data_IF_926309679004
#
_entry.id   IF_926309679004
#
_cell.length_a   1.000
_cell.length_b   1.000
_cell.length_c   1.000
_cell.angle_alpha   90.00
_cell.angle_beta   90.00
_cell.angle_gamma   90.00
#
_symmetry.space_group_name_H-M   'P 1'
#
loop_
_entity.id
_entity.type
_entity.pdbx_description
1 polymer ?
#
# COMPACT_ATOMS: atom_id res chain seq x y z
N UNK A 1 52.74 11.60 -69.17
CA UNK A 1 53.28 11.79 -67.64
C UNK A 1 51.44 12.51 -66.84
N UNK A 2 50.64 12.02 -66.60
CA UNK A 2 49.49 12.20 -66.19
C UNK A 2 48.37 11.06 -65.96
N UNK A 3 48.75 9.97 -64.47
CA UNK A 3 47.96 8.63 -64.21
C UNK A 3 48.28 8.35 -63.32
N UNK A 4 48.61 8.55 -61.99
CA UNK A 4 48.78 8.22 -61.14
C UNK A 4 48.63 8.98 -59.69
N UNK A 5 48.24 9.82 -59.93
CA UNK A 5 47.37 10.62 -58.40
C UNK A 5 46.17 10.29 -57.91
N UNK A 6 45.62 10.04 -58.94
CA UNK A 6 43.79 9.58 -58.23
C UNK A 6 43.55 8.33 -57.45
N UNK A 7 44.28 7.73 -57.26
CA UNK A 7 44.48 6.15 -56.29
C UNK A 7 44.36 6.51 -55.36
N UNK A 8 45.49 7.45 -54.46
CA UNK A 8 45.29 7.22 -53.07
C UNK A 8 44.31 7.86 -52.76
N UNK A 9 43.76 8.59 -52.67
CA UNK A 9 42.42 9.31 -52.32
C UNK A 9 41.41 8.67 -51.53
N UNK A 10 41.06 7.81 -52.59
CA UNK A 10 40.01 6.78 -52.30
C UNK A 10 40.49 5.88 -51.14
N UNK A 11 41.63 5.02 -51.15
CA UNK A 11 41.33 4.20 -50.01
C UNK A 11 41.84 4.66 -48.60
N UNK A 12 41.74 5.86 -48.34
CA UNK A 12 42.12 7.01 -47.27
C UNK A 12 40.56 7.12 -46.46
N UNK A 13 39.19 7.80 -47.45
CA UNK A 13 38.60 7.98 -47.16
C UNK A 13 37.48 6.13 -46.55
N UNK A 14 37.97 5.44 -47.32
CA UNK A 14 37.26 4.11 -47.02
C UNK A 14 37.98 3.47 -45.31
N UNK A 15 38.80 3.93 -45.12
CA UNK A 15 39.37 3.06 -43.74
C UNK A 15 39.22 4.27 -42.39
N UNK A 16 38.54 5.02 -42.99
CA UNK A 16 38.44 6.28 -42.17
C UNK A 16 36.40 6.31 -41.90
N UNK A 17 35.73 5.27 -42.66
CA UNK A 17 34.43 5.48 -42.85
C UNK A 17 34.09 4.11 -41.94
N UNK A 18 35.29 2.89 -41.68
CA UNK A 18 34.82 1.73 -41.25
C UNK A 18 35.29 1.79 -39.64
N UNK A 19 36.02 3.09 -39.47
CA UNK A 19 36.71 3.14 -37.92
C UNK A 19 35.34 4.01 -37.22
N UNK A 20 35.05 4.54 -37.84
CA UNK A 20 33.48 5.19 -36.91
C UNK A 20 32.22 4.49 -37.14
N UNK A 21 32.25 3.26 -37.90
CA UNK A 21 31.49 2.07 -37.91
C UNK A 21 31.68 1.22 -36.27
N UNK A 22 32.73 0.90 -35.84
CA UNK A 22 33.40 0.30 -34.89
C UNK A 22 33.32 1.37 -33.80
N UNK A 23 33.39 2.62 -33.12
CA UNK A 23 33.10 3.95 -32.46
C UNK A 23 31.45 3.59 -31.98
N UNK A 24 30.71 2.55 -32.29
CA UNK A 24 29.14 2.86 -32.00
C UNK A 24 28.54 1.77 -31.37
N UNK A 25 28.22 1.30 -30.15
CA UNK A 25 27.05 0.50 -29.34
C UNK A 25 28.39 0.47 -27.97
N UNK A 26 28.72 1.87 -27.28
CA UNK A 26 28.61 1.56 -25.24
C UNK A 26 27.14 1.65 -25.53
N UNK A 27 26.75 0.03 -25.24
CA UNK A 27 25.48 -0.35 -24.37
C UNK A 27 25.12 1.45 -23.57
N UNK A 28 24.29 1.99 -23.72
CA UNK A 28 23.87 2.86 -22.82
C UNK A 28 23.56 2.41 -22.11
N UNK A 29 23.83 2.10 -20.15
CA UNK A 29 23.31 1.22 -19.57
C UNK A 29 21.96 1.99 -19.27
N UNK A 30 21.12 1.58 -19.71
CA UNK A 30 19.40 2.01 -19.50
C UNK A 30 19.53 2.26 -18.27
N UNK A 31 18.82 3.96 -18.23
CA UNK A 31 18.90 4.82 -16.75
C UNK A 31 17.83 4.11 -15.85
N UNK A 32 17.97 3.61 -14.29
CA UNK A 32 17.39 2.79 -13.90
C UNK A 32 15.76 3.71 -14.04
N UNK A 33 15.02 2.81 -13.74
CA UNK A 33 13.53 3.09 -13.90
C UNK A 33 13.31 3.46 -12.84
N UNK A 34 12.41 5.03 -12.66
CA UNK A 34 12.11 5.83 -11.69
C UNK A 34 10.93 5.42 -11.54
N UNK A 35 10.68 5.27 -10.32
CA UNK A 35 9.60 4.32 -9.89
C UNK A 35 8.51 5.35 -8.49
N UNK A 36 7.64 5.79 -9.28
CA UNK A 36 6.93 7.13 -8.33
C UNK A 36 5.29 5.64 -7.19
N UNK A 37 6.06 5.88 -6.13
CA UNK A 37 5.06 4.86 -5.07
C UNK A 37 4.37 6.15 -4.10
N UNK A 38 2.31 5.31 -4.16
CA UNK A 38 1.73 6.49 -3.68
C UNK A 38 1.52 5.24 -2.21
N UNK A 39 1.57 6.03 -1.17
CA UNK A 39 1.29 5.90 0.29
C UNK A 39 0.34 6.46 1.04
N UNK A 40 -0.26 5.64 2.17
CA UNK A 40 -0.52 7.01 2.69
C UNK A 40 -0.66 6.94 4.52
N UNK A 41 -0.57 5.85 4.62
CA UNK A 41 -0.18 5.46 6.43
C UNK A 41 0.60 4.75 6.88
N UNK A 42 1.69 5.11 7.48
CA UNK A 42 2.94 4.73 8.28
C UNK A 42 3.02 3.72 9.90
N UNK A 43 3.18 2.99 10.37
CA UNK A 43 3.36 1.55 9.68
C UNK A 43 2.68 0.55 8.59
N UNK A 44 1.87 0.86 8.44
CA UNK A 44 0.63 0.12 7.73
C UNK A 44 1.45 -0.26 6.35
N UNK A 45 1.05 0.59 5.20
CA UNK A 45 2.27 0.74 4.48
C UNK A 45 3.63 0.76 4.78
N UNK A 46 4.73 -0.23 4.82
CA UNK A 46 5.81 -0.11 4.35
C UNK A 46 6.91 0.49 3.48
N UNK A 47 5.70 0.28 2.48
CA UNK A 47 6.29 0.68 0.68
C UNK A 47 7.49 1.81 0.91
N UNK A 48 6.51 2.94 1.60
CA UNK A 48 7.57 4.25 1.46
C UNK A 48 8.95 4.40 2.33
N UNK A 49 9.54 3.35 3.16
CA UNK A 49 10.40 3.28 3.73
C UNK A 49 11.20 2.01 3.75
N UNK A 50 10.87 0.81 2.70
CA UNK A 50 11.64 -0.26 2.45
C UNK A 50 13.03 -0.03 2.15
N UNK A 51 13.25 0.95 1.21
CA UNK A 51 14.38 1.44 0.38
C UNK A 51 15.02 2.83 1.06
N UNK A 52 14.73 3.17 2.59
CA UNK A 52 15.62 3.72 2.87
C UNK A 52 17.07 2.93 3.62
N UNK A 53 17.00 1.71 3.23
CA UNK A 53 18.09 1.09 3.46
C UNK A 53 18.64 0.48 2.24
N UNK A 54 18.88 1.10 1.08
CA UNK A 54 19.88 0.72 0.21
C UNK A 54 20.58 -0.21 0.05
N UNK A 55 21.73 -0.32 0.88
CA UNK A 55 23.01 -1.06 1.07
C UNK A 55 22.22 -2.39 1.16
N UNK A 56 21.16 -3.14 1.61
CA UNK A 56 20.63 -4.80 1.87
C UNK A 56 19.66 -5.16 -0.23
N UNK A 57 19.70 -4.17 -0.83
CA UNK A 57 19.04 -4.34 -2.02
C UNK A 57 19.78 -5.06 -3.07
N UNK A 58 19.87 -5.65 -4.01
CA UNK A 58 20.50 -6.06 -5.30
C UNK A 58 20.57 -5.30 -6.30
N UNK A 59 19.41 -4.66 -6.38
CA UNK A 59 18.98 -4.10 -8.01
C UNK A 59 18.64 -2.37 -7.61
N UNK A 60 18.25 -2.11 -6.43
CA UNK A 60 18.31 -0.24 -6.18
C UNK A 60 19.38 0.56 -6.41
N UNK A 61 18.92 1.50 -7.31
CA UNK A 61 20.19 2.06 -8.32
C UNK A 61 21.02 1.34 -9.25
N UNK A 62 19.98 0.70 -10.10
CA UNK A 62 20.97 -0.23 -10.98
C UNK A 62 19.72 -0.33 -12.21
N UNK A 63 18.80 -1.02 -11.53
CA UNK A 63 17.43 -1.27 -12.77
C UNK A 63 16.39 -0.34 -12.23
N UNK A 64 16.18 0.13 -11.19
CA UNK A 64 14.93 0.67 -10.61
C UNK A 64 15.49 1.76 -9.64
N UNK A 65 14.97 2.95 -9.43
CA UNK A 65 14.85 4.17 -8.27
C UNK A 65 13.44 4.11 -7.51
N UNK A 66 13.39 5.14 -6.55
CA UNK A 66 11.86 5.22 -6.07
C UNK A 66 11.63 6.69 -5.51
N UNK A 67 10.83 7.18 -5.71
CA UNK A 67 9.94 8.28 -5.18
C UNK A 67 8.76 7.89 -4.45
N UNK A 68 8.77 8.14 -3.14
CA UNK A 68 7.39 7.81 -2.28
C UNK A 68 6.54 9.05 -1.87
N UNK A 69 5.66 8.84 -2.74
CA UNK A 69 4.38 10.53 -3.01
C UNK A 69 3.15 10.17 -1.65
N UNK A 70 3.06 11.08 -0.90
CA UNK A 70 1.56 10.82 0.36
C UNK A 70 0.86 11.62 0.08
N UNK A 71 -0.14 10.61 -0.12
CA UNK A 71 -1.71 11.21 -0.23
C UNK A 71 -2.07 10.69 1.20
N UNK A 72 -3.61 11.63 1.31
CA UNK A 72 -4.62 11.30 2.48
C UNK A 72 -5.05 9.97 2.40
N UNK A 73 -5.50 9.53 1.53
CA UNK A 73 -6.00 8.17 1.61
C UNK A 73 -5.70 7.71 0.42
N UNK A 74 -6.30 6.38 0.16
CA UNK A 74 -6.24 5.29 -1.14
C UNK A 74 -7.13 6.26 -2.35
N UNK A 75 -8.37 6.87 -2.15
CA UNK A 75 -8.98 7.33 -3.22
C UNK A 75 -8.37 8.42 -4.18
N UNK A 76 -7.58 9.07 -3.37
CA UNK A 76 -6.86 10.26 -4.36
C UNK A 76 -6.05 9.70 -5.48
N UNK A 77 -5.31 8.46 -4.94
CA UNK A 77 -4.34 7.98 -5.46
C UNK A 77 -5.11 7.17 -7.14
N UNK A 78 -6.64 7.16 -6.72
CA UNK A 78 -6.91 6.75 -8.54
C UNK A 78 -6.57 7.65 -9.61
N UNK A 79 -6.87 8.61 -9.39
CA UNK A 79 -6.43 9.79 -10.48
C UNK A 79 -5.08 9.66 -10.85
N UNK A 80 -4.10 9.86 -9.61
CA UNK A 80 -2.96 10.13 -9.51
C UNK A 80 -2.90 8.65 -10.39
N UNK A 81 -2.88 7.41 -10.36
CA UNK A 81 -2.54 6.56 -11.10
C UNK A 81 -3.48 6.64 -12.72
N UNK A 82 -4.30 7.07 -12.44
CA UNK A 82 -4.83 7.00 -14.03
C UNK A 82 -4.34 8.23 -14.66
N UNK A 83 -3.78 9.01 -14.54
CA UNK A 83 -2.76 10.43 -14.91
C UNK A 83 -1.59 9.74 -15.23
N UNK A 84 -0.87 9.19 -14.82
CA UNK A 84 0.58 8.70 -14.90
C UNK A 84 1.25 9.66 -14.13
N UNK A 85 0.66 10.14 -12.63
CA UNK A 85 1.36 10.59 -11.75
C UNK A 85 1.96 9.95 -10.81
N UNK A 86 1.53 8.79 -10.42
CA UNK A 86 2.05 7.57 -9.77
C UNK A 86 2.20 6.27 -10.42
N UNK A 87 3.08 5.52 -10.85
CA UNK A 87 3.19 3.75 -11.02
C UNK A 87 2.60 3.26 -10.29
N UNK A 88 2.70 2.95 -9.14
CA UNK A 88 2.53 1.48 -8.45
C UNK A 88 1.40 3.07 -7.11
N UNK A 89 -0.17 2.75 -6.81
CA UNK A 89 -0.51 2.78 -6.16
C UNK A 89 -0.51 1.84 -5.06
N UNK A 90 -0.63 2.70 -3.64
CA UNK A 90 -0.91 1.51 -2.28
C UNK A 90 -2.78 2.06 -2.50
N UNK A 91 -3.49 1.17 -2.70
CA UNK A 91 -5.13 1.06 -2.52
C UNK A 91 -5.62 -0.06 -1.54
N UNK A 92 -6.75 0.61 -1.02
CA UNK A 92 -7.16 -0.25 0.12
C UNK A 92 -8.19 -1.06 -1.20
N UNK A 93 -8.98 -2.33 -0.33
CA UNK A 93 -9.55 -3.27 -1.12
C UNK A 93 -10.91 -2.51 -1.95
N UNK A 94 -11.03 -1.87 -1.21
CA UNK A 94 -12.31 -1.07 -1.62
C UNK A 94 -12.17 -0.06 -2.50
N UNK A 95 -10.88 0.67 -2.48
CA UNK A 95 -10.60 1.44 -3.63
C UNK A 95 -9.75 0.89 -5.00
N UNK A 96 -9.44 -0.17 -5.09
CA UNK A 96 -9.13 -1.12 -6.03
C UNK A 96 -10.63 -1.01 -6.86
N UNK A 97 -11.83 -1.87 -6.04
CA UNK A 97 -13.14 -2.13 -6.95
C UNK A 97 -13.69 -0.27 -7.36
N UNK A 98 -13.74 0.47 -6.59
CA UNK A 98 -14.03 1.95 -6.98
C UNK A 98 -13.46 2.26 -8.24
N UNK A 99 -11.88 1.99 -8.39
CA UNK A 99 -10.85 2.61 -9.35
C UNK A 99 -11.74 1.61 -10.96
N UNK A 100 -11.98 0.43 -11.08
CA UNK A 100 -12.48 -0.21 -11.55
C UNK A 100 -13.94 -0.07 -11.81
N UNK A 101 -14.92 0.40 -11.01
CA UNK A 101 -16.02 1.28 -11.93
C UNK A 101 -16.58 2.01 -11.68
N UNK A 102 -15.70 2.84 -11.06
CA UNK A 102 -16.10 4.57 -11.44
C UNK A 102 -15.03 5.17 -12.36
N UNK A 103 -13.96 4.42 -12.62
CA UNK A 103 -12.51 5.31 -13.05
C UNK A 103 -12.88 4.43 -14.49
N UNK A 104 -12.98 3.42 -14.12
CA UNK A 104 -13.05 2.63 -15.75
C UNK A 104 -11.70 1.97 -15.91
N UNK A 105 -10.59 1.88 -14.88
CA UNK A 105 -9.60 1.35 -15.16
C UNK A 105 -9.55 0.06 -14.84
N UNK A 106 -9.92 -0.64 -16.50
CA UNK A 106 -10.03 -2.46 -16.84
C UNK A 106 -8.82 -2.55 -16.89
N UNK A 107 -7.86 -1.56 -17.06
CA UNK A 107 -6.15 -2.34 -16.85
C UNK A 107 -5.49 -1.85 -15.85
N UNK A 108 -6.20 -1.96 -14.54
CA UNK A 108 -5.57 -2.07 -13.29
C UNK A 108 -5.13 -3.17 -12.93
N UNK A 109 -3.92 -3.74 -12.46
CA UNK A 109 -3.60 -5.14 -11.69
C UNK A 109 -3.09 -4.86 -10.22
N UNK A 110 -3.94 -5.49 -9.26
CA UNK A 110 -3.11 -6.29 -7.80
C UNK A 110 -1.55 -6.89 -8.50
N UNK A 111 -0.53 -6.12 -7.68
CA UNK A 111 0.52 -6.86 -8.38
C UNK A 111 1.64 -7.39 -6.59
N UNK A 112 0.59 -6.83 -5.44
CA UNK A 112 1.73 -6.89 -4.43
C UNK A 112 0.80 -6.58 -3.18
N UNK A 113 0.90 -7.60 -2.09
CA UNK A 113 0.50 -7.19 -0.59
C UNK A 113 1.35 -5.93 0.48
N UNK A 114 0.23 -4.73 0.78
CA UNK A 114 0.97 -4.09 2.08
C UNK A 114 0.68 -4.39 3.25
N UNK A 115 -0.49 -4.73 3.49
CA UNK A 115 -0.55 -5.56 4.51
C UNK A 115 -2.13 -6.26 4.88
N UNK A 116 -2.14 -7.24 5.16
CA UNK A 116 -3.40 -8.05 5.53
C UNK A 116 -3.76 -7.66 6.94
N UNK A 117 -5.39 -7.55 6.80
CA UNK A 117 -6.33 -7.35 8.31
C UNK A 117 -7.20 -8.16 8.78
N UNK A 118 -7.17 -8.30 10.06
CA UNK A 118 -8.05 -9.39 10.61
C UNK A 118 -7.61 -11.05 10.91
N UNK A 119 -6.00 -10.86 10.19
CA UNK A 119 -5.99 -12.42 10.50
C UNK A 119 -5.17 -12.79 11.96
N UNK A 120 -6.14 -14.04 12.28
CA UNK A 120 -5.86 -14.36 13.65
C UNK A 120 -4.53 -14.65 13.98
N UNK A 121 -3.93 -14.12 15.05
CA UNK A 121 -2.51 -14.07 15.97
C UNK A 121 -1.94 -12.79 15.36
N UNK A 122 -2.42 -11.85 14.88
CA UNK A 122 -1.89 -10.50 14.92
C UNK A 122 -3.11 -9.22 15.01
N UNK A 123 -2.47 -8.45 15.02
CA UNK A 123 -3.33 -7.21 15.24
C UNK A 123 -4.58 -6.45 14.24
N UNK A 124 -5.40 -5.97 14.56
CA UNK A 124 -6.48 -5.87 13.58
C UNK A 124 -7.27 -4.80 14.29
N UNK A 125 -7.02 -3.70 12.98
CA UNK A 125 -7.53 -2.61 13.23
C UNK A 125 -9.01 -2.76 13.97
N UNK A 126 -9.43 -1.65 14.79
CA UNK A 126 -10.27 -1.53 16.12
C UNK A 126 -11.25 -0.70 15.60
N UNK A 127 -12.63 -0.62 15.91
CA UNK A 127 -13.06 0.48 16.04
C UNK A 127 -13.28 0.69 17.60
N UNK A 128 -13.30 2.03 18.31
CA UNK A 128 -13.26 2.17 20.05
C UNK A 128 -13.57 3.51 20.02
N UNK A 129 -14.65 3.46 21.38
CA UNK A 129 -14.97 4.63 22.09
C UNK A 129 -14.44 5.22 23.04
N UNK A 130 -14.56 6.27 24.00
CA UNK A 130 -14.01 6.77 24.65
C UNK A 130 -13.94 5.52 25.88
N UNK A 131 -12.94 5.63 26.82
CA UNK A 131 -12.98 4.79 27.88
C UNK A 131 -14.17 4.63 28.74
N UNK A 132 -14.61 6.32 29.05
CA UNK A 132 -15.46 6.49 30.07
C UNK A 132 -16.69 6.33 29.37
N UNK A 133 -16.97 6.09 28.08
CA UNK A 133 -18.09 6.12 27.35
C UNK A 133 -19.13 5.03 27.88
N UNK A 134 -20.77 5.39 27.90
CA UNK A 134 -21.95 4.57 27.91
C UNK A 134 -21.94 3.52 27.25
N UNK A 135 -21.73 4.04 25.93
CA UNK A 135 -21.79 3.45 24.94
C UNK A 135 -21.09 1.53 24.95
N UNK A 136 -21.81 0.90 25.40
CA UNK A 136 -21.27 -1.07 25.86
C UNK A 136 -21.42 -1.85 24.50
N UNK A 137 -22.11 -1.77 23.66
CA UNK A 137 -22.35 -2.73 22.32
C UNK A 137 -22.81 -1.50 21.08
N UNK A 138 -22.88 -2.70 20.03
CA UNK A 138 -22.88 -1.96 18.54
C UNK A 138 -24.27 -0.58 18.56
N UNK A 139 -25.60 -1.57 19.15
CA UNK A 139 -26.76 -0.84 19.14
C UNK A 139 -26.79 0.68 19.99
N UNK A 140 -25.74 1.04 20.73
CA UNK A 140 -25.56 2.15 21.42
C UNK A 140 -25.19 3.68 20.43
N UNK A 141 -24.79 3.06 19.40
CA UNK A 141 -24.54 4.11 18.60
C UNK A 141 -25.72 4.47 17.70
N UNK A 142 -26.68 4.57 17.94
CA UNK A 142 -27.95 4.97 17.81
C UNK A 142 -28.11 6.32 18.03
N UNK A 143 -28.22 7.19 17.02
CA UNK A 143 -27.99 9.29 17.05
C UNK A 143 -26.88 9.37 17.49
N UNK A 144 -25.74 8.46 16.94
CA UNK A 144 -24.55 8.74 17.56
C UNK A 144 -23.36 9.27 16.44
N UNK A 145 -22.70 10.06 16.59
CA UNK A 145 -21.06 10.65 15.45
C UNK A 145 -20.25 9.37 15.66
N UNK A 146 -20.29 8.87 14.58
CA UNK A 146 -19.06 7.71 14.27
C UNK A 146 -18.16 8.60 12.75
N UNK A 147 -16.54 7.86 13.09
CA UNK A 147 -16.12 8.30 12.55
C UNK A 147 -14.87 7.53 11.77
N UNK A 148 -14.58 7.63 10.50
CA UNK A 148 -14.11 7.28 9.52
C UNK A 148 -12.50 7.87 9.14
N UNK A 149 -11.60 7.19 8.59
CA UNK A 149 -10.40 7.96 7.94
C UNK A 149 -10.57 8.56 6.57
N UNK A 150 -11.34 7.86 6.25
CA UNK A 150 -12.10 8.46 4.62
C UNK A 150 -13.04 7.22 4.00
N UNK A 151 -14.05 8.16 3.45
CA UNK A 151 -15.51 7.53 3.08
C UNK A 151 -15.24 6.70 1.37
N UNK A 152 -15.50 5.16 1.54
CA UNK A 152 -15.60 4.42 0.73
C UNK A 152 -13.84 3.79 0.99
N UNK A 153 -13.14 3.87 1.84
CA UNK A 153 -12.43 3.19 2.39
C UNK A 153 -12.54 1.69 3.68
N UNK A 154 -11.65 1.16 3.24
CA UNK A 154 -11.28 -0.33 3.95
C UNK A 154 -11.71 -0.12 5.25
N UNK A 155 -11.47 0.76 6.26
CA UNK A 155 -11.84 1.15 7.39
C UNK A 155 -13.56 1.09 7.47
N UNK A 156 -14.03 2.07 6.70
CA UNK A 156 -15.68 2.60 6.29
C UNK A 156 -16.43 1.28 5.87
N UNK A 157 -15.87 0.57 5.21
CA UNK A 157 -16.71 -1.19 4.71
C UNK A 157 -17.10 -1.51 6.35
N UNK A 158 -15.89 -2.14 6.99
CA UNK A 158 -16.32 -2.72 8.05
C UNK A 158 -16.96 -1.93 8.92
N UNK A 159 -16.94 -0.52 9.48
CA UNK A 159 -17.80 -0.13 10.16
C UNK A 159 -19.29 -0.34 9.39
N UNK A 160 -19.33 0.29 8.21
CA UNK A 160 -20.99 0.31 7.98
C UNK A 160 -21.51 -1.29 7.81
N UNK A 161 -20.54 -2.33 7.80
CA UNK A 161 -20.73 -3.84 7.91
C UNK A 161 -21.34 -4.26 9.19
N UNK A 162 -20.44 -3.83 9.93
CA UNK A 162 -20.61 -4.19 11.44
C UNK A 162 -22.51 -3.36 11.60
N UNK A 163 -22.39 -1.93 11.38
CA UNK A 163 -23.34 -1.12 12.18
C UNK A 163 -24.63 -1.67 11.23
N UNK A 164 -24.78 -1.88 9.91
CA UNK A 164 -25.44 -2.65 8.82
C UNK A 164 -26.01 -3.90 9.61
N UNK A 165 -25.94 -4.72 10.19
CA UNK A 165 -25.88 -6.17 10.78
C UNK A 165 -25.94 -6.17 11.95
N UNK A 166 -26.35 -4.96 12.95
CA UNK A 166 -26.84 -4.23 13.82
C UNK A 166 -28.70 -3.60 13.43
N UNK A 167 -28.34 -3.35 12.35
CA UNK A 167 -29.82 -2.77 12.10
C UNK A 167 -29.88 -1.33 12.16
N UNK A 168 -28.66 -0.62 12.12
CA UNK A 168 -28.26 1.23 11.83
C UNK A 168 -27.74 1.28 10.83
N UNK A 169 -28.42 1.94 9.91
CA UNK A 169 -28.01 2.43 8.48
C UNK A 169 -27.86 4.56 8.91
N UNK A 170 -26.46 4.60 8.36
CA UNK A 170 -26.16 5.98 7.96
C UNK A 170 -27.16 6.81 7.48
N UNK A 171 -27.01 8.25 7.98
CA UNK A 171 -27.90 9.22 8.22
C UNK A 171 -29.71 9.39 8.37
N UNK A 172 -29.74 7.92 9.04
CA UNK A 172 -30.89 7.19 9.49
C UNK A 172 -30.73 7.46 11.34
N UNK A 173 -29.94 6.54 11.43
CA UNK A 173 -29.77 5.77 12.87
C UNK A 173 -28.18 6.65 13.49
N UNK A 174 -27.34 6.86 12.38
CA UNK A 174 -25.93 7.56 13.12
C UNK A 174 -25.59 8.67 11.98
N UNK A 175 -24.57 9.38 12.40
CA UNK A 175 -24.01 9.76 11.53
C UNK A 175 -22.78 9.56 11.18
N UNK A 176 -22.07 9.55 9.97
CA UNK A 176 -20.62 9.00 9.59
C UNK A 176 -20.09 10.64 9.03
N UNK A 177 -18.60 10.84 10.05
CA UNK A 177 -17.72 12.02 9.13
C UNK A 177 -16.53 11.10 9.19
N UNK A 178 -15.79 12.62 8.45
CA UNK A 178 -14.42 11.77 7.72
C UNK A 178 -13.66 12.38 8.78
N UNK A 179 -12.52 11.77 9.17
CA UNK A 179 -11.40 12.15 10.36
C UNK A 179 -10.13 11.58 9.73
N UNK A 180 -8.82 12.14 9.57
CA UNK A 180 -7.55 11.52 9.30
C UNK A 180 -7.15 11.00 10.73
N UNK A 181 -6.66 9.77 10.58
CA UNK A 181 -6.28 9.08 11.60
C UNK A 181 -5.10 9.98 13.01
N UNK A 182 -4.65 10.90 12.53
CA UNK A 182 -3.56 11.54 13.36
C UNK A 182 -4.85 12.34 14.12
N UNK A 183 -5.78 12.57 13.93
CA UNK A 183 -6.90 13.45 14.41
C UNK A 183 -7.90 12.87 15.22
N UNK A 184 -7.91 11.61 15.01
CA UNK A 184 -9.19 10.52 15.12
C UNK A 184 -9.41 10.47 16.62
N UNK A 185 -8.34 10.22 17.62
CA UNK A 185 -8.03 10.48 19.29
C UNK A 185 -8.61 11.74 19.65
N UNK A 186 -7.96 12.71 19.37
CA UNK A 186 -8.33 14.43 19.60
C UNK A 186 -10.08 14.82 19.04
N UNK A 187 -10.58 14.53 18.24
CA UNK A 187 -11.87 14.02 18.40
C UNK A 187 -12.67 13.57 19.12
N UNK A 188 -12.29 12.11 19.02
CA UNK A 188 -12.80 11.09 20.27
C UNK A 188 -12.83 11.94 21.88
N UNK A 189 -11.41 12.59 22.02
CA UNK A 189 -11.37 12.96 23.67
C UNK A 189 -12.25 14.47 23.64
N UNK A 190 -12.02 15.19 22.62
CA UNK A 190 -13.11 15.89 22.67
C UNK A 190 -14.59 16.36 22.35
N UNK A 191 -15.15 14.76 22.37
CA UNK A 191 -16.49 14.57 22.02
C UNK A 191 -17.25 14.99 21.07
N UNK A 192 -16.54 15.31 19.55
CA UNK A 192 -16.82 15.56 18.19
C UNK A 192 -17.46 14.32 17.83
N UNK A 193 -16.90 13.23 18.24
CA UNK A 193 -17.35 11.66 17.75
C UNK A 193 -17.67 10.55 19.14
N UNK A 194 -18.47 9.95 18.87
CA UNK A 194 -18.37 8.93 19.76
C UNK A 194 -17.75 7.27 19.60
N UNK A 195 -17.90 7.24 18.60
CA UNK A 195 -16.73 6.40 17.78
C UNK A 195 -15.86 6.87 16.44
N UNK A 196 -14.51 6.48 17.00
CA UNK A 196 -13.61 6.19 15.89
C UNK A 196 -12.79 5.42 15.49
N UNK A 197 -12.26 5.02 14.17
CA UNK A 197 -11.51 3.70 13.65
C UNK A 197 -10.09 4.63 13.93
N UNK A 198 -9.38 3.29 14.13
CA UNK A 198 -8.02 3.49 14.88
C UNK A 198 -7.07 2.10 13.89
N UNK A 199 -5.71 2.77 13.80
CA UNK A 199 -5.23 1.92 13.42
C UNK A 199 -3.67 1.94 14.29
N UNK A 200 -2.89 1.51 14.05
CA UNK A 200 -1.27 2.01 14.67
C UNK A 200 -0.54 2.50 14.09
N UNK A 201 0.20 3.43 14.79
CA UNK A 201 0.73 3.73 16.40
C UNK A 201 -0.80 4.04 17.10
N UNK A 202 -1.87 4.93 16.39
CA UNK A 202 -2.83 6.03 17.14
C UNK A 202 -3.58 5.02 18.13
N UNK A 203 -3.57 4.03 18.07
CA UNK A 203 -4.86 2.54 18.71
C UNK A 203 -3.76 2.49 19.84
N UNK A 204 -2.39 1.99 20.11
CA UNK A 204 -1.48 2.11 20.82
C UNK A 204 -1.62 3.29 21.55
N UNK A 205 -1.36 4.38 21.15
CA UNK A 205 -1.11 5.42 22.34
C UNK A 205 -2.79 5.98 22.63
N UNK A 206 -3.39 5.52 22.48
CA UNK A 206 -5.04 5.86 22.93
C UNK A 206 -4.71 4.92 23.99
N UNK A 207 -4.72 3.30 24.05
CA UNK A 207 -5.08 2.72 24.99
C UNK A 207 -3.86 2.70 25.98
N UNK A 208 -2.53 3.60 25.71
CA UNK A 208 -1.50 3.91 27.06
C UNK A 208 -2.02 4.81 27.76
N UNK A 209 -2.71 5.63 26.91
CA UNK A 209 -3.21 6.84 27.39
C UNK A 209 -4.57 6.87 28.72
N UNK A 210 -4.96 5.39 28.84
CA UNK A 210 -6.10 5.08 28.76
C UNK A 210 -7.41 5.81 28.69
N UNK A 211 -7.59 6.01 27.20
CA UNK A 211 -8.57 6.76 26.24
C UNK A 211 -9.52 6.00 25.72
N UNK A 212 -9.09 4.98 25.20
CA UNK A 212 -9.09 4.46 24.57
C UNK A 212 -10.14 3.20 24.66
N UNK A 213 -11.28 2.65 24.28
CA UNK A 213 -12.20 0.97 24.55
C UNK A 213 -12.32 0.78 23.16
N UNK A 214 -12.06 -0.75 22.78
CA UNK A 214 -11.97 -1.15 21.51
C UNK A 214 -13.71 -1.59 21.51
N UNK A 215 -14.68 -1.48 20.92
CA UNK A 215 -15.89 -1.87 20.46
C UNK A 215 -15.91 -2.81 19.74
N UNK A 216 -14.98 -3.01 19.12
CA UNK A 216 -15.15 -4.05 17.62
C UNK A 216 -13.86 -3.73 17.06
N UNK A 217 -13.66 -4.87 16.30
CA UNK A 217 -12.21 -4.89 15.49
C UNK A 217 -12.80 -4.99 14.02
N UNK A 218 -12.26 -5.03 13.10
CA UNK A 218 -12.05 -5.58 11.63
C UNK A 218 -12.51 -6.99 11.46
N UNK A 219 -11.60 -7.64 12.35
CA UNK A 219 -12.01 -8.91 12.21
C UNK A 219 -12.98 -9.35 12.82
N UNK A 220 -14.04 -8.70 13.31
CA UNK A 220 -15.43 -8.93 13.76
C UNK A 220 -16.12 -8.55 12.49
N UNK A 221 -16.03 -7.93 11.97
CA UNK A 221 -16.81 -7.35 11.29
C UNK A 221 -16.48 -7.99 9.67
N UNK A 222 -15.69 -7.84 9.30
CA UNK A 222 -15.21 -8.59 7.96
C UNK A 222 -14.46 -9.74 8.11
N UNK A 223 -13.54 -10.64 8.90
CA UNK A 223 -12.84 -11.69 9.16
C UNK A 223 -11.04 -11.09 8.45
N UNK A 224 -11.13 -11.74 7.94
CA UNK A 224 -9.55 -12.15 6.71
C UNK A 224 -9.42 -10.85 6.20
N UNK A 225 -8.85 -9.85 5.94
CA UNK A 225 -9.28 -8.96 4.76
C UNK A 225 -7.61 -8.26 4.35
N UNK A 226 -7.79 -8.24 2.86
CA UNK A 226 -6.96 -7.30 2.35
C UNK A 226 -6.95 -6.09 2.15
N UNK A 227 -6.43 -5.36 2.97
CA UNK A 227 -6.75 -4.56 3.68
C UNK A 227 -6.03 -3.06 2.71
N UNK A 228 -4.76 -3.42 2.43
CA UNK A 228 -4.42 -2.54 1.68
C UNK A 228 -3.07 -3.14 0.55
N UNK A 229 -2.94 -2.42 -0.72
CA UNK A 229 -2.67 -3.77 -1.52
C UNK A 229 -1.40 -2.78 -2.69
N UNK A 230 -0.73 -3.54 -3.30
CA UNK A 230 -0.22 -2.70 -4.65
C UNK A 230 -0.69 -2.85 -5.68
N UNK A 231 -0.80 -1.48 -6.41
CA UNK A 231 -1.51 -1.62 -8.07
C UNK A 231 -1.39 -0.79 -8.78
N UNK A 232 -1.08 -1.30 -10.22
CA UNK A 232 -0.21 -0.75 -11.24
C UNK A 232 -1.17 -0.95 -12.63
N UNK A 233 -0.91 -0.25 -13.70
CA UNK A 233 -1.50 -0.58 -15.00
C UNK A 233 -0.72 -1.34 -15.65
N UNK A 234 -2.03 -2.58 -16.09
CA UNK A 234 -0.89 -3.28 -16.89
C UNK A 234 -0.12 -2.77 -17.98
N UNK A 235 -0.40 -1.74 -19.00
CA UNK A 235 0.52 -1.21 -19.80
C UNK A 235 1.56 -1.13 -19.01
N UNK A 236 1.49 -0.65 -17.86
CA UNK A 236 3.31 -0.23 -17.36
C UNK A 236 3.81 -1.54 -17.12
N UNK A 237 3.14 -2.79 -15.83
CA UNK A 237 3.64 -3.91 -16.14
C UNK A 237 4.36 -4.45 -17.27
N UNK A 238 3.65 -4.05 -18.25
CA UNK A 238 4.25 -5.10 -19.84
C UNK A 238 5.83 -4.33 -20.06
N UNK A 239 5.58 -3.11 -20.07
CA UNK A 239 6.79 -2.11 -20.62
C UNK A 239 8.40 -2.03 -19.67
N UNK A 240 7.55 -2.34 -18.14
CA UNK A 240 8.69 -2.54 -17.22
C UNK A 240 8.81 -3.72 -16.72
N UNK A 241 8.64 -5.03 -17.05
CA UNK A 241 8.56 -6.08 -15.91
C UNK A 241 9.55 -6.56 -15.84
N UNK A 242 11.09 -6.30 -16.46
CA UNK A 242 11.91 -7.08 -16.14
C UNK A 242 12.43 -6.21 -14.31
N UNK A 243 12.45 -4.19 -14.44
CA UNK A 243 12.33 -4.22 -13.61
C UNK A 243 11.61 -3.84 -12.60
N UNK A 244 10.49 -4.17 -12.54
CA UNK A 244 9.02 -5.07 -11.79
C UNK A 244 9.70 -5.76 -10.68
N UNK A 245 10.08 -7.23 -11.47
CA UNK A 245 10.13 -8.30 -10.74
C UNK A 245 12.02 -7.94 -9.79
N UNK A 246 12.90 -6.92 -9.89
CA UNK A 246 14.06 -6.63 -9.27
C UNK A 246 13.33 -5.83 -8.36
N UNK A 247 12.33 -4.95 -8.49
CA UNK A 247 11.55 -4.08 -7.27
C UNK A 247 10.94 -5.04 -5.90
N UNK A 248 10.06 -6.05 -6.64
CA UNK A 248 9.83 -7.22 -5.90
C UNK A 248 11.01 -7.61 -5.79
N UNK A 249 11.53 -8.44 -5.81
CA UNK A 249 13.64 -8.88 -5.54
C UNK A 249 13.72 -8.23 -4.21
N UNK A 250 13.54 -7.40 -4.13
CA UNK A 250 14.16 -6.17 -3.39
C UNK A 250 13.20 -5.77 -2.28
N UNK A 251 11.93 -5.57 -2.58
CA UNK A 251 11.05 -5.67 -1.68
C UNK A 251 10.77 -6.57 -0.68
N UNK A 252 11.14 -8.40 -1.12
CA UNK A 252 10.96 -9.47 -0.21
C UNK A 252 11.72 -9.32 0.55
N UNK A 253 13.50 -8.89 0.45
CA UNK A 253 14.53 -9.00 1.13
C UNK A 253 14.49 -7.81 2.02
N UNK A 254 13.76 -6.79 1.87
CA UNK A 254 13.79 -5.70 2.64
C UNK A 254 12.77 -5.85 3.65
N UNK A 255 11.40 -6.83 3.59
CA UNK A 255 10.46 -7.31 4.01
C UNK A 255 11.05 -8.35 5.32
N UNK A 256 11.83 -9.05 4.54
CA UNK A 256 12.57 -10.17 5.85
C UNK A 256 13.66 -9.40 6.40
N UNK A 257 14.45 -8.65 5.98
CA UNK A 257 15.29 -7.31 7.21
C UNK A 257 14.81 -6.61 8.00
N UNK A 258 13.15 -6.23 7.53
CA UNK A 258 12.74 -5.40 8.62
C UNK A 258 11.95 -6.18 9.32
N UNK A 259 11.48 -7.72 9.18
CA UNK A 259 10.98 -8.35 10.26
C UNK A 259 12.25 -9.20 11.10
N UNK A 260 13.91 -9.16 10.77
CA UNK A 260 14.36 -9.73 11.59
C UNK A 260 14.86 -9.40 12.91
N UNK A 261 14.70 -9.91 13.53
CA UNK A 261 14.72 -9.35 15.29
C UNK A 261 16.00 -8.26 15.59
N UNK A 262 17.43 -8.70 14.93
CA UNK A 262 18.70 -8.45 14.55
C UNK A 262 18.49 -6.96 14.19
N UNK A 263 17.83 -6.36 13.33
CA UNK A 263 17.73 -5.30 12.70
C UNK A 263 16.31 -4.31 13.42
N UNK A 264 16.16 -4.71 14.46
CA UNK A 264 14.80 -3.91 15.48
C UNK A 264 14.90 -2.53 15.63
N UNK A 265 16.58 -2.37 16.00
CA UNK A 265 16.91 -0.81 16.09
C UNK A 265 17.07 0.03 14.92
N UNK A 266 17.69 -0.60 14.12
CA UNK A 266 17.93 -0.04 12.87
C UNK A 266 16.60 0.50 12.08
N UNK A 267 15.52 -0.72 12.42
CA UNK A 267 14.14 -0.37 11.74
C UNK A 267 13.37 0.48 12.58
N UNK A 268 13.94 0.76 13.90
CA UNK A 268 12.35 1.77 14.76
C UNK A 268 13.33 3.42 14.61
N UNK A 269 14.99 3.42 13.82
CA UNK A 269 15.61 4.47 14.02
C UNK A 269 15.06 4.51 12.00
N UNK A 270 14.66 4.26 11.29
CA UNK A 270 14.24 4.52 10.00
C UNK A 270 12.88 5.14 10.04
N UNK A 271 12.26 4.61 11.16
CA UNK A 271 10.20 4.68 11.54
C UNK A 271 10.66 5.96 11.87
N UNK A 272 10.98 6.26 12.99
CA UNK A 272 11.76 7.76 13.77
C UNK A 272 12.05 8.82 12.85
N UNK A 273 13.49 8.70 12.22
CA UNK A 273 13.28 9.52 11.49
C UNK A 273 12.42 9.87 10.03
N UNK A 274 11.43 8.62 9.37
CA UNK A 274 10.60 8.82 8.85
C UNK A 274 9.49 9.56 9.03
N UNK A 275 8.62 9.32 10.10
CA UNK A 275 7.69 9.37 10.32
C UNK A 275 7.53 10.91 11.31
N UNK A 276 9.35 11.30 12.00
CA UNK A 276 9.29 12.60 13.34
C UNK A 276 8.44 12.28 14.55
N UNK A 277 8.16 10.94 14.30
CA UNK A 277 7.58 10.40 16.03
C UNK A 277 8.79 9.47 16.22
N UNK A 278 8.78 9.83 17.75
CA UNK A 278 9.48 8.79 18.80
C UNK A 278 9.61 7.30 18.55
N UNK A 279 10.76 6.83 18.30
CA UNK A 279 10.88 5.38 18.44
C UNK A 279 9.71 4.41 19.68
N UNK A 280 10.13 5.12 20.60
CA UNK A 280 8.95 4.65 21.65
C UNK A 280 7.18 4.53 21.35
N UNK A 281 7.12 5.32 20.36
CA UNK A 281 5.54 4.80 19.70
C UNK A 281 5.50 3.74 19.11
N UNK A 282 6.61 3.31 18.51
CA UNK A 282 6.28 2.10 17.66
C UNK A 282 7.09 0.82 18.57
N UNK A 283 7.72 0.79 19.19
CA UNK A 283 8.89 -0.27 19.88
C UNK A 283 8.06 -1.04 20.61
N UNK A 284 7.15 -0.56 21.56
CA UNK A 284 6.14 -1.51 22.28
C UNK A 284 5.53 -2.84 21.61
N UNK A 285 4.78 -2.64 20.40
CA UNK A 285 3.97 -3.06 19.70
C UNK A 285 4.71 -3.44 18.10
N UNK A 286 5.25 -3.10 17.69
CA UNK A 286 5.93 -3.43 16.19
C UNK A 286 6.68 -4.75 16.79
N UNK A 287 6.55 -5.86 15.42
CA UNK A 287 7.53 -7.20 16.28
C UNK A 287 6.62 -7.83 17.17
N UNK A 288 5.81 -7.15 17.96
CA UNK A 288 5.16 -7.75 18.99
C UNK A 288 3.93 -9.07 18.35
N UNK A 289 4.11 -10.44 18.56
CA UNK A 289 3.08 -10.98 18.84
C UNK A 289 2.07 -10.95 18.93
N UNK A 290 1.02 -10.96 18.22
CA UNK A 290 -0.78 -10.13 18.44
C UNK A 290 -0.80 -8.80 17.92
N UNK A 291 0.31 -7.73 18.17
CA UNK A 291 0.17 -6.51 18.16
C UNK A 291 0.77 -5.75 17.05
N UNK A 292 1.54 -5.87 15.65
CA UNK A 292 1.71 -5.72 14.93
C UNK A 292 0.51 -6.72 13.52
N UNK A 293 0.73 -6.09 12.34
CA UNK A 293 -0.15 -5.95 11.54
C UNK A 293 0.97 -7.73 11.04
N UNK A 294 -0.20 -8.53 10.02
CA UNK A 294 0.08 -9.25 9.35
C UNK A 294 0.38 -9.06 7.93
N UNK A 295 1.70 -9.35 7.43
CA UNK A 295 2.17 -9.12 5.99
C UNK A 295 3.02 -10.20 5.70
N UNK A 296 2.54 -10.82 4.15
CA UNK A 296 3.00 -11.35 3.45
C UNK A 296 4.59 -10.80 3.30
N UNK A 297 6.27 -12.04 3.43
CA UNK A 297 7.03 -11.75 3.63
C UNK A 297 7.34 -11.74 1.95
N UNK A 298 6.50 -12.61 0.77
CA UNK A 298 6.71 -12.56 -0.47
C UNK A 298 5.82 -11.68 -1.10
N UNK A 299 5.45 -10.59 -0.21
CA UNK A 299 4.47 -9.66 -0.71
C UNK A 299 3.18 -9.75 -1.48
N UNK A 300 2.62 -11.26 -0.97
CA UNK A 300 1.73 -11.96 -2.34
C UNK A 300 0.52 -11.26 -1.31
N UNK A 301 -0.40 -11.17 -2.36
CA UNK A 301 -1.92 -10.67 -1.85
C UNK A 301 -2.82 -11.55 -1.47
N UNK A 302 -3.41 -11.89 -0.73
CA UNK A 302 -4.76 -12.65 0.08
C UNK A 302 -5.92 -12.26 -1.11
N UNK A 303 -5.75 -12.98 -2.28
CA UNK A 303 -6.78 -13.33 -3.55
C UNK A 303 -8.02 -13.66 -3.18
N UNK A 304 -8.22 -14.61 -1.95
CA UNK A 304 -9.58 -14.90 -1.31
C UNK A 304 -9.77 -14.33 -0.34
N UNK A 305 -9.61 -13.43 0.18
CA UNK A 305 -9.70 -12.25 1.67
C UNK A 305 -10.32 -11.16 0.18
N UNK A 306 -9.37 -11.07 -0.32
CA UNK A 306 -9.81 -10.03 -1.23
C UNK A 306 -11.02 -9.89 -2.11
N UNK A 307 -11.59 -10.99 -2.35
CA UNK A 307 -12.35 -11.26 -3.10
C UNK A 307 -13.84 -11.49 -2.21
N UNK A 308 -13.68 -11.68 -1.13
CA UNK A 308 -14.67 -11.85 -0.03
C UNK A 308 -14.92 -9.88 0.45
N UNK A 309 -13.97 -9.29 0.46
CA UNK A 309 -14.38 -8.31 0.76
C UNK A 309 -14.84 -7.11 -0.09
N UNK A 310 -14.75 -7.51 -1.65
CA UNK A 310 -15.13 -6.81 -2.51
C UNK A 310 -16.78 -7.54 -2.86
N UNK A 311 -16.99 -8.90 -2.67
CA UNK A 311 -18.22 -9.07 -2.69
C UNK A 311 -19.05 -8.41 -1.84
N UNK A 312 -18.61 -7.91 -0.08
CA UNK A 312 -19.11 -7.74 0.76
C UNK A 312 -19.25 -5.84 0.05
N UNK A 313 -18.16 -4.62 -0.19
CA UNK A 313 -18.46 -3.87 -0.41
C UNK A 313 -19.64 -3.74 -1.51
N UNK A 314 -19.87 -4.57 -2.83
CA UNK A 314 -21.16 -4.83 -3.22
C UNK A 314 -22.41 -5.12 -2.40
N UNK A 315 -22.70 -6.07 -1.40
CA UNK A 315 -23.82 -6.35 -0.89
C UNK A 315 -24.34 -5.30 0.15
N UNK A 316 -23.05 -4.24 0.25
CA UNK A 316 -23.72 -2.78 1.18
C UNK A 316 -23.85 -1.54 -0.15
N UNK A 317 -23.94 -2.26 -0.73
CA UNK A 317 -24.74 -0.97 -2.51
C UNK A 317 -23.70 -0.24 -2.58
N UNK A 318 -22.22 -0.45 -2.58
CA UNK A 318 -21.10 0.35 -2.66
C UNK A 318 -20.70 0.48 -4.33
N UNK A 319 -21.21 -0.90 -4.87
CA UNK A 319 -20.53 -1.31 -6.33
C UNK A 319 -21.83 -1.64 -6.98
N UNK A 320 -22.33 -1.68 -8.07
CA UNK A 320 -23.49 -2.40 -9.20
C UNK A 320 -22.46 -3.31 -9.98
N UNK A 321 -21.59 -3.44 -9.75
CA UNK A 321 -20.82 -4.73 -10.90
C UNK A 321 -20.51 -5.61 -10.20
N UNK A 322 -19.80 -7.10 -10.90
CA UNK A 322 -18.87 -7.74 -9.96
C UNK A 322 -18.23 -7.71 -10.59
N UNK A 323 -16.87 -8.16 -9.70
CA UNK A 323 -15.63 -7.71 -9.97
C UNK A 323 -14.71 -9.28 -9.48
N UNK A 324 -14.37 -9.75 -10.23
CA UNK A 324 -13.40 -11.08 -10.63
C UNK A 324 -12.01 -10.68 -10.27
N UNK A 325 -11.51 -10.50 -9.06
CA UNK A 325 -10.21 -10.43 -8.44
C UNK A 325 -9.05 -10.98 -9.42
N UNK A 326 -9.39 -11.91 -9.69
CA UNK A 326 -8.40 -12.79 -10.57
C UNK A 326 -7.76 -12.36 -12.15
N UNK A 327 -8.96 -11.33 -12.32
CA UNK A 327 -9.19 -10.66 -13.82
C UNK A 327 -8.20 -9.33 -13.80
N UNK A 328 -8.16 -9.12 -12.11
CA UNK A 328 -7.31 -8.12 -12.47
C UNK A 328 -5.96 -8.38 -10.88
N UNK A 329 -5.60 -8.81 -11.29
CA UNK A 329 -4.47 -9.89 -10.49
C UNK A 329 -3.10 -10.20 -11.64
N UNK A 330 -2.05 -9.54 -11.02
CA UNK A 330 -0.87 -10.18 -11.77
C UNK A 330 0.25 -10.65 -10.75
N UNK A 331 0.09 -11.70 -10.67
CA UNK A 331 0.69 -12.58 -9.10
C UNK A 331 2.19 -12.73 -9.73
N UNK A 332 2.03 -12.62 -11.10
CA UNK A 332 3.28 -13.20 -11.64
C UNK A 332 4.88 -12.71 -11.17
N UNK A 333 4.71 -11.16 -11.24
CA UNK A 333 5.72 -10.60 -10.48
C UNK A 333 6.29 -10.97 -8.97
N UNK A 334 5.54 -11.08 -8.13
CA UNK A 334 6.18 -11.35 -6.92
C UNK A 334 6.30 -13.12 -7.12
N UNK A 335 5.95 -14.18 -7.64
CA UNK A 335 6.05 -15.17 -7.56
C UNK A 335 7.89 -15.44 -8.47
N UNK A 336 7.62 -14.32 -10.17
CA UNK A 336 9.17 -14.46 -10.20
C UNK A 336 10.29 -14.08 -9.59
N UNK A 337 9.95 -13.20 -8.69
CA UNK A 337 10.79 -12.49 -7.49
C UNK A 337 11.12 -13.35 -6.53
N UNK A 338 9.95 -14.06 -6.20
CA UNK A 338 10.35 -15.56 -4.58
C UNK A 338 11.37 -16.17 -5.50
N UNK A 339 11.26 -17.05 -6.60
CA UNK A 339 12.12 -18.31 -7.08
C UNK A 339 13.59 -17.28 -7.31
N UNK A 340 13.91 -16.19 -7.94
CA UNK A 340 15.23 -15.86 -7.82
C UNK A 340 15.91 -15.68 -6.45
N UNK A 341 15.31 -15.58 -5.03
CA UNK A 341 16.10 -15.35 -4.33
C UNK A 341 16.26 -16.58 -3.85
N UNK A 342 15.98 -17.85 -3.99
CA UNK A 342 15.99 -19.34 -3.93
C UNK A 342 17.40 -19.65 -4.91
#
# INVERSE_FOLDING_TARGET
MNGYRRAAGAVALAAFALAWSLMGSAARADEPLHLRLGWAVIPGQLVAILYNKPDILKHYGKSYTTETIRFRGSAPQITALASDQIDIAAFAFSTLALAIQNAHMEDVRVIGDLYQDGITGYYANEYAVRADSDIKRVEDLKGKVVASNGIGGAADMGLRKMLRAHGLEDNRDYQLVEIEFPNMLTALDEKKIDLGSFVMPFAYIGHQQGKLRTLFTIRDSMGETQATLMAARASFIAAHRPALVDFFEDTQIALRWFYDPKNRDAVLAILSDFTKEPASDFSPWLFVKGQDYYRDLDARPNLKALQNNINTQKQLGFLDIDIDVKKYSDLSLVDEAAKRRH
#
